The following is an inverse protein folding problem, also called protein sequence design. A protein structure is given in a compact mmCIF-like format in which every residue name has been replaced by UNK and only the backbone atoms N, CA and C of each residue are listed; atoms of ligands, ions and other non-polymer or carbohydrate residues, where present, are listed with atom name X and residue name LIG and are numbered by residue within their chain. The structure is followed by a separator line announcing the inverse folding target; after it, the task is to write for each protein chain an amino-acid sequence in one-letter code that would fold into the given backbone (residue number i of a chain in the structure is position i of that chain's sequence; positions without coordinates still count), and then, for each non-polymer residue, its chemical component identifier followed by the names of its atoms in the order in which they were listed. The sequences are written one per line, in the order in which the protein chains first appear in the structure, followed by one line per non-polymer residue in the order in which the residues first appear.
data_IF_277827812328
#
_entry.id   IF_277827812328
#
_cell.length_a   1.000
_cell.length_b   1.000
_cell.length_c   1.000
_cell.angle_alpha   90.00
_cell.angle_beta   90.00
_cell.angle_gamma   90.00
#
_symmetry.space_group_name_H-M   'P 1'
#
loop_
_entity.id
_entity.type
_entity.pdbx_description
1 polymer ?
#
# COMPACT_ATOMS: atom_id res chain seq x y z
N UNK A 1 -7.24 35.78 -30.76
CA UNK A 1 -7.11 35.46 -29.22
C UNK A 1 -8.63 35.15 -28.63
N UNK A 2 -9.72 36.29 -28.90
CA UNK A 2 -10.63 36.22 -28.08
C UNK A 2 -11.68 35.34 -28.59
N UNK A 3 -11.72 34.92 -29.89
CA UNK A 3 -12.47 33.24 -30.54
C UNK A 3 -11.89 32.18 -29.77
N UNK A 4 -10.81 31.96 -29.69
CA UNK A 4 -9.98 30.68 -29.14
C UNK A 4 -9.88 30.37 -27.56
N UNK A 5 -9.77 31.74 -27.07
CA UNK A 5 -10.18 31.36 -25.48
C UNK A 5 -11.86 31.08 -25.16
N UNK A 6 -12.88 31.49 -25.48
CA UNK A 6 -14.04 30.96 -25.37
C UNK A 6 -14.13 29.54 -25.99
N UNK A 7 -13.59 29.24 -27.40
CA UNK A 7 -13.68 27.95 -27.38
C UNK A 7 -13.26 26.75 -26.58
N UNK A 8 -12.24 27.38 -25.97
CA UNK A 8 -11.11 26.75 -24.52
C UNK A 8 -12.38 26.59 -23.27
N UNK A 9 -13.12 27.63 -23.22
CA UNK A 9 -14.25 28.18 -21.99
C UNK A 9 -15.11 27.39 -22.46
N UNK A 10 -16.00 27.06 -23.39
CA UNK A 10 -16.85 25.81 -24.08
C UNK A 10 -16.64 24.63 -24.07
N UNK A 11 -15.35 24.05 -24.14
CA UNK A 11 -14.88 22.60 -24.41
C UNK A 11 -14.64 22.11 -23.01
N UNK A 12 -14.11 23.13 -21.92
CA UNK A 12 -13.82 22.83 -20.40
C UNK A 12 -15.05 22.57 -19.84
N UNK A 13 -15.92 23.48 -20.01
CA UNK A 13 -17.65 23.47 -19.77
C UNK A 13 -18.45 21.91 -20.37
N UNK A 14 -18.30 21.67 -21.54
CA UNK A 14 -18.85 20.79 -21.77
C UNK A 14 -18.49 19.40 -21.11
N UNK A 15 -16.86 19.41 -21.13
CA UNK A 15 -16.56 18.25 -20.14
C UNK A 15 -16.78 17.93 -18.93
N UNK A 16 -16.69 19.00 -18.16
CA UNK A 16 -17.61 19.22 -17.19
C UNK A 16 -18.54 18.38 -16.39
N UNK A 17 -19.63 19.59 -17.48
CA UNK A 17 -21.33 18.85 -17.59
C UNK A 17 -21.48 17.23 -18.27
N UNK A 18 -20.10 16.79 -19.08
CA UNK A 18 -20.48 15.86 -19.24
C UNK A 18 -20.12 14.47 -18.35
N UNK A 19 -19.14 15.15 -17.30
CA UNK A 19 -18.59 13.94 -16.67
C UNK A 19 -19.36 13.49 -15.21
N UNK A 20 -21.21 14.43 -15.22
CA UNK A 20 -21.74 13.85 -14.17
C UNK A 20 -22.17 12.45 -14.53
N UNK A 21 -22.37 12.02 -15.50
CA UNK A 21 -23.36 10.54 -15.71
C UNK A 21 -21.82 9.07 -15.91
N UNK A 22 -20.96 9.31 -15.60
CA UNK A 22 -19.79 7.76 -15.26
C UNK A 22 -20.78 6.76 -13.97
N UNK A 23 -21.36 5.72 -14.73
CA UNK A 23 -21.61 4.84 -13.58
C UNK A 23 -20.38 4.21 -13.14
N UNK A 24 -20.35 4.09 -11.43
CA UNK A 24 -19.44 3.48 -10.51
C UNK A 24 -20.05 2.52 -10.54
N UNK A 25 -19.61 1.20 -11.38
CA UNK A 25 -19.85 0.36 -11.20
C UNK A 25 -18.96 -0.78 -10.62
N UNK A 26 -17.51 0.05 -9.56
CA UNK A 26 -16.97 -0.69 -9.10
C UNK A 26 -17.45 -1.15 -7.58
N UNK A 27 -17.30 -2.57 -7.57
CA UNK A 27 -18.76 -3.26 -6.30
C UNK A 27 -17.74 -2.49 -5.01
N UNK A 28 -16.51 -2.50 -4.94
CA UNK A 28 -15.58 -2.21 -3.96
C UNK A 28 -15.35 -0.65 -3.89
N UNK A 29 -16.27 -0.03 -4.19
CA UNK A 29 -16.42 1.86 -3.85
C UNK A 29 -17.26 2.66 -2.72
N UNK A 30 -15.81 2.60 -2.14
CA UNK A 30 -16.86 3.40 -0.56
C UNK A 30 -17.67 4.36 -0.59
N UNK A 31 -17.68 5.04 -1.82
CA UNK A 31 -18.60 6.25 -1.91
C UNK A 31 -20.00 6.06 -2.21
N UNK A 32 -20.00 5.43 -3.56
CA UNK A 32 -21.36 4.42 -3.92
C UNK A 32 -21.59 3.18 -3.04
N UNK A 33 -21.01 2.75 -2.06
CA UNK A 33 -21.47 1.60 -0.52
C UNK A 33 -21.04 1.96 0.35
N UNK A 34 -21.87 2.48 1.34
CA UNK A 34 -21.28 2.56 2.94
C UNK A 34 -21.10 1.77 3.54
N UNK A 35 -21.31 0.53 2.61
CA UNK A 35 -20.88 -0.84 3.69
C UNK A 35 -19.45 -1.18 3.36
N UNK A 36 -18.71 -0.77 2.23
CA UNK A 36 -17.44 -0.37 2.45
C UNK A 36 -16.42 0.35 3.26
N UNK A 37 -15.73 -0.54 4.23
CA UNK A 37 -14.49 0.56 5.05
C UNK A 37 -13.24 0.35 4.66
N UNK A 38 -13.08 1.52 4.01
CA UNK A 38 -10.97 1.30 3.57
C UNK A 38 -10.40 0.95 4.53
N UNK A 39 -9.51 0.14 4.82
CA UNK A 39 -8.62 -0.68 5.12
C UNK A 39 -7.68 0.77 5.79
N UNK A 40 -7.76 0.88 7.00
CA UNK A 40 -6.81 1.76 7.78
C UNK A 40 -5.24 2.25 7.57
N UNK A 41 -4.38 2.89 7.63
CA UNK A 41 -3.19 2.65 7.39
C UNK A 41 -2.61 2.65 8.97
N UNK A 42 -1.82 1.42 8.50
CA UNK A 42 -0.96 1.03 10.17
C UNK A 42 -0.46 1.64 11.18
N UNK A 43 -0.44 1.75 12.24
CA UNK A 43 0.42 2.80 13.04
C UNK A 43 1.86 1.88 13.43
N UNK A 44 2.83 2.94 14.18
CA UNK A 44 4.04 1.95 13.84
C UNK A 44 4.77 0.96 13.83
N UNK A 45 5.05 1.39 12.25
CA UNK A 45 6.39 0.01 12.29
C UNK A 45 7.52 0.20 12.55
N UNK A 46 7.58 -1.05 13.03
CA UNK A 46 9.21 -0.87 13.31
C UNK A 46 10.05 -2.06 12.83
N UNK A 47 10.90 -1.65 12.48
CA UNK A 47 12.06 -3.11 11.88
C UNK A 47 13.29 -3.07 12.52
N UNK A 48 13.69 -4.61 12.68
CA UNK A 48 14.63 -5.36 13.12
C UNK A 48 15.22 -5.88 12.21
N UNK A 49 16.69 -5.72 12.41
CA UNK A 49 17.63 -6.46 11.01
C UNK A 49 18.73 -7.82 11.77
N UNK A 50 18.91 -8.42 11.18
CA UNK A 50 20.11 -9.15 11.60
C UNK A 50 21.50 -8.56 12.03
N UNK A 51 22.54 -8.81 12.73
CA UNK A 51 23.84 -7.99 12.91
C UNK A 51 24.69 -7.66 12.12
N UNK A 52 25.44 -7.34 12.46
CA UNK A 52 26.55 -7.62 11.43
C UNK A 52 27.46 -8.38 11.69
N UNK A 53 27.71 -9.37 10.29
CA UNK A 53 28.82 -10.57 10.97
C UNK A 53 28.02 -11.53 10.84
N UNK A 54 26.61 -11.50 10.69
CA UNK A 54 25.62 -12.81 11.19
C UNK A 54 25.70 -13.11 9.79
N UNK A 55 25.63 -15.04 9.59
CA UNK A 55 25.66 -15.90 7.98
C UNK A 55 24.74 -15.73 7.61
N UNK A 56 23.59 -15.07 7.53
CA UNK A 56 21.73 -15.55 7.16
C UNK A 56 21.55 -13.92 7.69
N UNK A 57 21.40 -13.23 6.70
CA UNK A 57 20.67 -11.76 6.94
C UNK A 57 19.58 -11.99 7.00
N UNK A 58 18.20 -11.02 7.91
CA UNK A 58 16.98 -11.12 7.90
C UNK A 58 16.83 -9.46 8.50
N UNK A 59 15.08 -9.43 8.12
CA UNK A 59 14.53 -8.53 8.27
C UNK A 59 13.39 -8.80 9.19
N UNK A 60 12.92 -8.17 10.09
CA UNK A 60 11.72 -8.65 10.85
C UNK A 60 11.09 -7.37 11.21
N UNK A 61 9.74 -7.04 10.69
CA UNK A 61 8.56 -6.17 10.49
C UNK A 61 7.70 -6.62 11.58
N UNK A 62 7.09 -5.30 12.59
CA UNK A 62 5.96 -5.41 13.55
C UNK A 62 5.46 -4.11 13.21
N UNK A 63 4.06 -3.89 13.50
CA UNK A 63 3.10 -2.70 13.75
C UNK A 63 2.29 -3.17 14.76
N UNK A 64 1.50 -2.16 14.75
CA UNK A 64 0.46 -1.73 15.42
C UNK A 64 -0.99 -2.34 14.60
N UNK A 65 -1.51 -3.23 14.72
CA UNK A 65 -2.97 -4.37 14.45
C UNK A 65 -3.80 -3.12 14.22
N UNK A 66 -4.07 -3.15 13.25
CA UNK A 66 -5.75 -2.40 13.39
C UNK A 66 -6.85 -3.37 13.85
N UNK A 67 -7.41 -2.60 13.75
CA UNK A 67 -8.90 -3.53 14.61
C UNK A 67 -9.34 -4.50 13.55
N UNK A 68 -9.70 -5.53 14.09
CA UNK A 68 -10.01 -6.89 12.83
C UNK A 68 -11.49 -6.81 11.95
N UNK A 69 -12.23 -5.96 12.61
CA UNK A 69 -13.11 -5.41 11.72
C UNK A 69 -12.76 -5.05 10.23
N UNK A 70 -12.12 -4.10 10.62
CA UNK A 70 -11.11 -3.42 9.05
C UNK A 70 -10.73 -3.72 8.69
N UNK A 71 -9.68 -4.87 9.02
CA UNK A 71 -8.60 -5.54 8.34
C UNK A 71 -8.05 -7.07 8.50
N UNK A 72 -8.40 -7.45 7.42
CA UNK A 72 -7.76 -8.76 7.39
C UNK A 72 -6.73 -9.90 7.26
N UNK A 73 -5.89 -8.68 6.60
CA UNK A 73 -4.67 -8.85 6.59
C UNK A 73 -3.91 -7.46 6.23
N UNK A 74 -2.44 -8.17 5.57
CA UNK A 74 -1.56 -7.04 5.19
C UNK A 74 -0.43 -7.39 4.11
N UNK A 75 -0.37 -6.66 3.22
CA UNK A 75 0.55 -6.88 2.20
C UNK A 75 2.00 -5.83 2.66
N UNK A 76 2.80 -6.48 2.59
CA UNK A 76 4.00 -5.81 2.71
C UNK A 76 4.81 -5.54 1.61
N UNK A 77 5.19 -4.37 1.40
CA UNK A 77 6.64 -3.94 0.03
C UNK A 77 7.73 -3.32 0.11
N UNK A 78 8.44 -3.50 -0.78
CA UNK A 78 9.88 -3.22 -0.84
C UNK A 78 10.41 -2.51 -1.75
N UNK A 79 11.60 -1.80 -1.78
CA UNK A 79 11.66 -0.52 -2.60
C UNK A 79 13.45 -0.64 -2.06
N UNK A 80 14.48 -0.47 -3.31
CA UNK A 80 15.95 0.04 -3.45
C UNK A 80 15.96 1.29 -2.96
N UNK A 81 15.00 2.19 -3.18
CA UNK A 81 15.06 3.65 -3.51
C UNK A 81 13.80 4.22 -2.90
N UNK A 82 14.23 4.83 -1.59
CA UNK A 82 12.57 6.17 -0.93
C UNK A 82 11.41 6.28 -2.16
N UNK A 83 12.13 6.96 -3.27
CA UNK A 83 10.47 7.26 -4.03
C UNK A 83 10.84 6.29 -5.77
N UNK A 84 11.51 5.47 -5.25
CA UNK A 84 11.36 4.15 -6.10
C UNK A 84 9.93 3.44 -6.28
N UNK A 85 9.84 2.11 -7.53
CA UNK A 85 9.05 1.31 -7.08
C UNK A 85 8.77 0.46 -6.30
N UNK A 86 7.83 0.09 -5.73
CA UNK A 86 8.29 -0.85 -4.72
C UNK A 86 7.22 -1.75 -5.39
N UNK A 87 7.49 -3.39 -4.77
CA UNK A 87 7.18 -4.79 -5.47
C UNK A 87 6.43 -5.18 -4.03
N UNK A 88 5.29 -5.89 -4.21
CA UNK A 88 4.97 -6.37 -2.82
C UNK A 88 5.86 -7.76 -3.02
N UNK A 89 6.39 -8.09 -1.86
CA UNK A 89 7.28 -9.09 -1.08
C UNK A 89 6.45 -10.21 -0.35
N UNK A 90 5.54 -9.80 0.31
CA UNK A 90 4.95 -10.38 1.46
C UNK A 90 3.45 -10.73 1.08
N UNK A 91 2.75 -11.26 1.70
CA UNK A 91 1.10 -11.19 2.61
C UNK A 91 1.20 -11.43 3.93
N UNK A 92 0.85 -11.31 5.00
CA UNK A 92 0.34 -11.88 6.29
C UNK A 92 -1.01 -11.32 6.92
N UNK A 93 -1.35 -11.74 7.63
CA UNK A 93 -2.76 -12.53 8.43
C UNK A 93 -2.61 -11.79 9.82
N UNK A 94 -1.16 -11.20 10.17
CA UNK A 94 -1.04 -11.18 11.58
C UNK A 94 0.04 -10.02 11.26
N UNK A 95 0.30 -9.49 12.53
CA UNK A 95 0.67 -7.70 12.69
C UNK A 95 2.11 -7.73 12.34
N UNK A 96 2.84 -9.03 12.04
CA UNK A 96 4.59 -9.22 11.74
C UNK A 96 4.82 -9.96 10.56
N UNK A 97 5.87 -9.76 10.31
CA UNK A 97 6.54 -10.20 8.99
C UNK A 97 7.88 -10.51 8.83
N UNK A 98 8.23 -11.63 8.59
CA UNK A 98 10.27 -12.05 8.68
C UNK A 98 10.45 -12.79 7.28
N UNK A 99 11.44 -11.53 6.61
CA UNK A 99 11.99 -11.88 5.70
C UNK A 99 13.59 -12.36 5.87
N UNK A 100 13.85 -13.47 4.95
CA UNK A 100 15.77 -13.67 5.13
C UNK A 100 16.30 -14.56 6.21
N UNK A 101 14.81 -15.35 7.08
CA UNK A 101 15.19 -16.34 8.37
C UNK A 101 14.53 -17.88 7.15
N UNK A 102 13.76 -17.40 5.69
CA UNK A 102 13.70 -18.80 4.98
C UNK A 102 13.86 -18.55 3.68
N UNK A 103 14.33 -19.72 3.22
CA UNK A 103 15.09 -19.48 1.94
C UNK A 103 14.15 -19.21 0.76
N UNK A 104 12.38 -18.81 0.53
CA UNK A 104 11.99 -17.80 -0.24
C UNK A 104 11.71 -16.81 -0.39
N UNK A 105 12.14 -16.33 1.24
CA UNK A 105 12.61 -14.66 1.33
C UNK A 105 13.29 -14.16 2.09
N UNK A 106 14.69 -14.56 1.25
CA UNK A 106 15.93 -14.35 1.36
C UNK A 106 16.21 -13.21 0.85
N UNK A 107 16.61 -12.25 2.07
CA UNK A 107 17.09 -10.73 2.12
C UNK A 107 18.93 -10.41 2.15
N UNK A 108 19.38 -9.87 1.34
CA UNK A 108 20.82 -9.52 1.53
C UNK A 108 21.29 -8.19 2.02
N UNK A 109 22.50 -8.34 2.49
CA UNK A 109 23.20 -6.82 3.08
C UNK A 109 22.90 -5.26 2.14
N UNK A 110 22.17 -4.38 2.53
CA UNK A 110 22.10 -3.46 2.12
C UNK A 110 21.06 -2.57 2.38
N UNK A 111 20.51 -1.79 1.31
CA UNK A 111 19.79 -0.27 2.26
C UNK A 111 18.17 -0.81 1.36
N UNK A 112 17.37 -0.57 2.02
CA UNK A 112 15.83 -0.72 1.84
C UNK A 112 15.00 0.35 2.20
N UNK A 113 13.65 0.30 1.79
CA UNK A 113 12.49 1.02 2.25
C UNK A 113 11.42 -0.23 1.91
N UNK A 114 11.05 -0.60 3.14
CA UNK A 114 9.36 -0.74 3.59
C UNK A 114 8.19 -0.03 3.89
N UNK A 115 7.39 -0.60 3.11
CA UNK A 115 5.64 -0.01 3.31
C UNK A 115 4.72 -1.20 3.88
N UNK A 116 4.27 -0.87 4.16
CA UNK A 116 2.77 -1.86 4.51
C UNK A 116 1.34 -1.36 3.95
N UNK A 117 0.88 -2.20 3.72
CA UNK A 117 -1.21 -1.67 3.52
C UNK A 117 -1.40 -2.63 4.54
N UNK A 118 -2.58 -2.36 4.95
CA UNK A 118 -4.01 -3.21 4.99
C UNK A 118 -4.26 -3.72 4.33
N UNK A 119 -5.01 -4.59 4.21
CA UNK A 119 -6.64 -5.05 3.40
C UNK A 119 -7.85 -5.72 3.84
N UNK A 120 -8.70 -5.68 3.04
CA UNK A 120 -10.22 -6.39 3.54
C UNK A 120 -10.46 -7.06 2.81
N UNK A 121 -11.33 -8.06 2.60
CA UNK A 121 -11.78 -8.98 1.97
C UNK A 121 -13.37 -9.11 1.67
N UNK A 122 -14.16 -9.03 0.63
CA UNK A 122 -15.31 -8.06 0.29
C UNK A 122 -16.27 -9.36 -0.42
N UNK A 123 -17.01 -10.38 -0.33
CA UNK A 123 -17.53 -11.26 -1.86
C UNK A 123 -17.21 -10.60 -2.97
N UNK A 124 -16.95 -9.34 -3.09
CA UNK A 124 -16.69 -8.61 -4.83
C UNK A 124 -15.04 -8.76 -4.95
N UNK A 125 -14.65 -9.15 -4.32
CA UNK A 125 -12.90 -8.88 -3.79
C UNK A 125 -12.58 -8.49 -3.01
N UNK A 126 -10.99 -7.90 -2.70
CA UNK A 126 -10.35 -7.56 -1.83
C UNK A 126 -10.03 -6.27 -2.08
N UNK A 127 -10.09 -5.57 -1.10
CA UNK A 127 -9.76 -3.91 -1.00
C UNK A 127 -8.30 -3.65 -0.23
N UNK A 128 -7.77 -2.98 -0.92
CA UNK A 128 -6.47 -2.39 -0.05
C UNK A 128 -6.18 -1.34 -0.07
N UNK A 129 -6.21 -1.17 1.48
CA UNK A 129 -6.19 0.74 1.81
C UNK A 129 -4.62 1.43 1.60
N UNK A 130 -4.41 2.40 2.27
CA UNK A 130 -3.35 3.39 1.80
C UNK A 130 -1.84 2.55 2.87
N UNK A 131 -0.83 2.60 2.02
CA UNK A 131 0.03 1.75 2.95
C UNK A 131 0.30 2.99 3.41
N UNK A 132 1.45 2.60 4.64
CA UNK A 132 2.12 3.51 5.52
C UNK A 132 3.32 3.94 4.92
N UNK A 133 3.60 5.52 5.37
CA UNK A 133 5.31 5.83 5.13
C UNK A 133 6.15 4.75 5.05
N UNK A 134 6.86 5.00 3.60
CA UNK A 134 8.59 4.08 3.94
C UNK A 134 9.59 4.27 4.81
N UNK A 135 9.77 3.16 5.44
CA UNK A 135 10.83 3.11 6.31
C UNK A 135 12.01 2.85 5.96
N UNK A 136 12.97 3.28 6.15
CA UNK A 136 14.28 2.89 5.66
C UNK A 136 15.07 2.06 6.61
N UNK A 137 15.56 0.93 6.11
CA UNK A 137 16.46 0.32 6.84
C UNK A 137 17.76 -0.33 6.36
N UNK A 138 18.99 -0.43 7.06
CA UNK A 138 20.06 -0.73 6.44
C UNK A 138 20.74 -2.32 7.06
N UNK A 139 20.62 -3.30 6.39
CA UNK A 139 20.90 -4.85 6.72
C UNK A 139 22.51 -4.86 6.79
N UNK A 140 23.14 -5.05 7.37
CA UNK A 140 24.38 -5.33 8.06
C UNK A 140 25.07 -6.59 7.60
#
# INVERSE_FOLDING_TARGET
MKRITIYTILISFAIIIGSCGLKRKNPLDPQANPTIDIPKTIAELTIYTSSAGASSKYVELRWTANPSNNTDGYYIYRSLQYYGTYTRVDTTFTNSANHGSKPWHNVRAGEYWYKVSAFKDYSAGRLEGYACQPRWVNIP
#
